data_IF_787213481377
#
_entry.id   IF_787213481377
#
_cell.length_a   1.000
_cell.length_b   1.000
_cell.length_c   1.000
_cell.angle_alpha   90.00
_cell.angle_beta   90.00
_cell.angle_gamma   90.00
#
_symmetry.space_group_name_H-M   'P 1'
#
loop_
_entity.id
_entity.type
_entity.pdbx_description
1 polymer ?
#
# COMPACT_ATOMS: atom_id res chain seq x y z
N UNK A 1 -8.24 -29.00 31.99
CA UNK A 1 -8.38 -29.17 31.77
C UNK A 1 -8.24 -28.57 31.15
N UNK A 2 -8.42 -28.54 31.58
CA UNK A 2 -8.45 -27.61 30.58
C UNK A 2 -8.23 -26.88 30.26
N UNK A 3 -8.61 -27.02 30.06
CA UNK A 3 -8.06 -26.33 29.54
C UNK A 3 -8.17 -26.10 28.86
N UNK A 4 -7.76 -25.83 29.06
CA UNK A 4 -7.99 -25.00 28.37
C UNK A 4 -7.85 -24.50 27.59
N UNK A 5 -8.12 -24.96 27.66
CA UNK A 5 -7.31 -24.51 27.41
C UNK A 5 -8.16 -24.10 26.20
N UNK A 6 -8.02 -23.79 26.22
CA UNK A 6 -8.41 -23.45 25.41
C UNK A 6 -8.60 -22.50 24.78
N UNK A 7 -8.01 -22.54 25.45
CA UNK A 7 -8.54 -22.28 24.83
C UNK A 7 -8.33 -21.19 23.96
N UNK A 8 -8.02 -21.12 23.50
CA UNK A 8 -8.07 -20.86 22.97
C UNK A 8 -7.86 -20.11 22.47
N UNK A 9 -8.25 -20.30 22.35
CA UNK A 9 -8.11 -19.87 21.97
C UNK A 9 -8.52 -19.30 21.21
N UNK A 10 -8.16 -18.98 21.01
CA UNK A 10 -8.81 -18.96 20.33
C UNK A 10 -8.51 -18.08 20.06
N UNK A 11 -8.18 -18.18 19.89
CA UNK A 11 -8.52 -17.16 19.58
C UNK A 11 -8.18 -16.42 18.87
N UNK A 12 -7.79 -16.39 19.05
CA UNK A 12 -7.89 -16.14 17.90
C UNK A 12 -8.00 -15.45 17.81
N UNK A 13 -7.93 -15.74 17.40
CA UNK A 13 -8.22 -15.18 17.00
C UNK A 13 -8.32 -14.71 16.46
N UNK A 14 -8.41 -15.15 16.23
CA UNK A 14 -8.59 -14.24 16.13
C UNK A 14 -8.67 -13.83 15.44
N UNK A 15 -8.23 -13.74 15.27
CA UNK A 15 -8.40 -13.47 14.87
C UNK A 15 -8.54 -12.77 14.42
N UNK A 16 -8.60 -12.78 13.83
CA UNK A 16 -8.81 -12.64 13.68
C UNK A 16 -9.40 -12.33 13.21
N UNK A 17 -9.15 -11.74 13.02
CA UNK A 17 -9.76 -11.46 12.99
C UNK A 17 -10.01 -10.97 12.15
N UNK A 18 -10.08 -11.01 12.21
CA UNK A 18 -9.87 -10.51 11.27
C UNK A 18 -10.31 -9.77 10.91
N UNK A 19 -9.95 -9.28 11.73
CA UNK A 19 -11.36 -9.53 10.94
C UNK A 19 -11.55 -9.08 9.82
N UNK A 20 -12.36 -9.54 9.24
CA UNK A 20 -12.16 -9.77 7.85
C UNK A 20 -12.70 -8.20 7.00
N UNK A 21 -13.33 -7.87 8.05
CA UNK A 21 -14.49 -6.06 7.53
C UNK A 21 -13.24 -5.65 6.99
N UNK A 22 -11.81 -5.64 7.56
CA UNK A 22 -10.99 -4.43 7.34
C UNK A 22 -10.30 -4.52 6.29
N UNK A 23 -10.88 -5.75 5.23
CA UNK A 23 -9.94 -5.97 4.33
C UNK A 23 -10.61 -4.97 3.31
N UNK A 24 -11.27 -4.25 4.11
CA UNK A 24 -11.95 -2.74 2.72
C UNK A 24 -11.47 -1.85 3.06
N UNK A 25 -10.45 -1.59 3.77
CA UNK A 25 -9.57 -0.30 4.01
C UNK A 25 -8.11 -0.68 3.55
N UNK A 26 -8.09 0.78 2.80
CA UNK A 26 -6.58 1.12 2.40
C UNK A 26 -5.62 0.47 3.31
N UNK A 27 -4.34 -0.10 2.64
CA UNK A 27 -3.24 -0.47 3.43
C UNK A 27 -2.45 -0.07 3.34
N UNK A 28 -1.07 0.05 4.15
CA UNK A 28 -0.29 0.65 3.96
C UNK A 28 1.33 -0.53 3.16
N UNK A 29 1.79 -0.02 2.63
CA UNK A 29 2.80 -1.33 2.15
C UNK A 29 3.82 -2.18 3.33
N UNK A 30 3.75 -3.44 3.08
CA UNK A 30 4.97 -4.04 3.94
C UNK A 30 6.54 -3.11 3.89
N UNK A 31 7.61 -3.32 4.64
CA UNK A 31 8.63 -3.11 4.27
C UNK A 31 8.95 -3.31 3.47
N UNK A 32 8.94 -4.99 2.49
CA UNK A 32 9.18 -5.28 1.17
C UNK A 32 8.67 -4.91 0.12
N UNK A 33 7.46 -4.56 0.26
CA UNK A 33 6.72 -3.63 -0.72
C UNK A 33 6.50 -2.39 -0.99
N UNK A 34 7.50 -1.62 0.18
CA UNK A 34 7.85 -0.32 0.03
C UNK A 34 9.09 -0.29 -0.67
N UNK A 35 10.14 -0.62 -0.41
CA UNK A 35 11.33 -1.04 -0.94
C UNK A 35 11.32 -0.79 -2.29
N UNK A 36 10.53 -2.05 -2.90
CA UNK A 36 10.32 -2.15 -4.55
C UNK A 36 9.51 -0.99 -4.83
N UNK A 37 8.74 -0.42 -4.24
CA UNK A 37 8.11 0.84 -5.00
C UNK A 37 8.94 1.96 -5.07
N UNK A 38 9.77 2.22 -3.74
CA UNK A 38 10.60 2.99 -4.01
C UNK A 38 11.76 3.16 -5.05
N UNK A 39 12.19 2.03 -5.58
CA UNK A 39 12.99 1.46 -6.10
C UNK A 39 12.43 2.05 -7.53
N UNK A 40 11.14 1.33 -7.98
CA UNK A 40 10.57 1.73 -8.95
C UNK A 40 10.31 3.53 -8.89
N UNK A 41 10.02 4.13 -8.50
CA UNK A 41 9.92 5.65 -8.27
C UNK A 41 11.04 6.25 -8.79
N UNK A 42 11.91 6.22 -7.91
CA UNK A 42 13.78 6.29 -8.32
C UNK A 42 13.56 6.07 -9.72
N UNK A 43 13.98 5.04 -10.30
CA UNK A 43 14.13 4.64 -11.46
C UNK A 43 13.55 5.41 -12.39
N UNK A 44 12.13 5.88 -12.02
CA UNK A 44 11.22 6.76 -13.37
C UNK A 44 11.53 8.04 -12.94
N UNK A 45 12.24 8.70 -12.10
CA UNK A 45 12.86 9.72 -11.85
C UNK A 45 12.12 10.43 -10.85
N UNK A 46 11.67 9.38 -10.03
CA UNK A 46 11.04 10.64 -9.04
C UNK A 46 12.05 10.84 -7.85
N UNK A 47 11.96 11.91 -7.03
CA UNK A 47 12.56 12.13 -5.84
C UNK A 47 12.30 12.02 -4.54
N UNK A 48 11.07 11.82 -4.29
CA UNK A 48 10.45 12.23 -3.45
C UNK A 48 8.97 12.12 -3.26
N UNK A 49 8.26 11.37 -2.60
CA UNK A 49 6.58 11.08 -2.42
C UNK A 49 6.18 11.32 -1.04
N UNK A 50 4.72 11.69 -1.33
CA UNK A 50 4.10 11.48 -0.12
C UNK A 50 3.51 9.85 0.38
N UNK A 51 2.76 9.41 0.60
CA UNK A 51 2.10 8.59 1.13
C UNK A 51 1.74 7.61 -0.28
N UNK A 52 2.19 6.07 0.69
CA UNK A 52 1.62 5.31 -0.42
C UNK A 52 0.55 3.91 -0.08
N UNK A 53 -0.29 3.90 -0.68
CA UNK A 53 -1.51 2.63 0.03
C UNK A 53 -1.59 2.27 -1.09
N UNK A 54 -2.42 1.05 -0.58
CA UNK A 54 -2.86 0.37 -1.93
C UNK A 54 -4.31 0.05 -1.17
N UNK A 55 -5.19 0.67 -2.75
CA UNK A 55 -6.40 1.13 -2.33
C UNK A 55 -7.35 -0.37 -3.18
N UNK A 56 -8.14 -0.45 -1.48
CA UNK A 56 -9.01 -1.75 -2.04
C UNK A 56 -9.87 -1.31 -3.07
N UNK A 57 -10.54 -0.55 -3.55
CA UNK A 57 -11.34 -0.80 -4.85
C UNK A 57 -10.91 -0.98 -5.61
N UNK A 58 -9.46 -0.59 -5.84
CA UNK A 58 -9.04 -0.51 -7.56
C UNK A 58 -7.99 -1.69 -7.24
N UNK A 59 -7.31 -2.26 -6.09
CA UNK A 59 -6.76 -3.03 -6.19
C UNK A 59 -5.16 -2.42 -6.99
N UNK A 60 -5.06 -0.93 -7.03
CA UNK A 60 -3.57 -0.49 -7.05
C UNK A 60 -3.47 0.37 -6.20
N UNK A 61 -1.58 0.42 -6.54
CA UNK A 61 -1.12 1.32 -5.26
C UNK A 61 -1.20 2.58 -6.02
N UNK A 62 -1.76 3.31 -4.90
CA UNK A 62 -1.53 4.88 -5.19
C UNK A 62 -0.50 5.32 -4.31
N UNK A 63 0.26 6.69 -5.21
CA UNK A 63 1.39 7.13 -4.38
C UNK A 63 1.09 8.79 -4.50
N UNK A 64 1.08 9.40 -3.43
CA UNK A 64 0.22 10.83 -3.67
C UNK A 64 1.57 11.54 -3.76
N UNK A 65 1.66 12.71 -4.25
CA UNK A 65 2.52 13.61 -3.93
C UNK A 65 3.99 13.28 -4.39
N UNK A 66 3.91 12.38 -5.35
CA UNK A 66 5.16 11.83 -6.50
C UNK A 66 5.43 13.51 -7.27
N UNK A 67 7.05 13.68 -6.73
CA UNK A 67 7.26 14.86 -7.18
C UNK A 67 8.69 14.57 -8.03
N UNK A 68 8.55 14.66 -9.62
CA UNK A 68 9.48 13.85 -10.90
C UNK A 68 11.04 15.18 -9.97
N UNK A 69 11.85 14.64 -10.75
CA UNK A 69 13.50 15.53 -10.60
C UNK A 69 13.36 17.27 -11.33
N UNK A 70 12.39 17.21 -12.26
CA UNK A 70 11.92 18.83 -12.56
C UNK A 70 10.74 19.66 -11.50
N UNK A 71 10.53 18.76 -10.49
CA UNK A 71 9.99 19.59 -9.65
C UNK A 71 8.14 19.19 -10.01
N UNK A 72 8.17 18.80 -10.63
CA UNK A 72 6.50 18.66 -11.01
C UNK A 72 6.32 17.95 -10.14
N UNK A 73 5.15 17.88 -9.76
CA UNK A 73 4.03 16.58 -8.76
C UNK A 73 2.73 15.90 -9.44
N UNK A 74 3.03 14.84 -9.07
CA UNK A 74 1.80 13.73 -9.66
C UNK A 74 1.75 12.69 -8.91
N UNK A 75 -0.29 12.87 -9.06
CA UNK A 75 -0.25 11.10 -8.38
C UNK A 75 -0.51 10.25 -9.07
N UNK A 76 0.02 9.25 -8.59
CA UNK A 76 0.06 7.89 -9.28
C UNK A 76 -0.52 6.73 -9.29
N UNK A 77 -0.96 5.89 -10.12
CA UNK A 77 -1.56 4.50 -9.23
C UNK A 77 -0.65 3.73 -9.96
N UNK A 78 -0.03 2.45 -9.81
CA UNK A 78 0.71 1.08 -9.64
C UNK A 78 0.08 -0.05 -10.45
N UNK A 79 0.36 -1.04 -10.88
CA UNK A 79 -0.27 -2.44 -11.04
C UNK A 79 0.46 -2.97 -9.93
N UNK A 80 -0.32 -3.52 -8.93
CA UNK A 80 0.26 -4.33 -7.96
C UNK A 80 1.15 -5.21 -7.82
N UNK A 81 1.64 -5.87 -8.93
CA UNK A 81 2.23 -7.02 -9.30
C UNK A 81 3.05 -6.53 -9.66
N UNK A 82 3.24 -5.80 -10.81
CA UNK A 82 4.60 -5.00 -12.16
C UNK A 82 4.97 -4.20 -11.59
N UNK A 83 4.33 -3.22 -10.75
CA UNK A 83 4.37 -1.77 -10.42
C UNK A 83 4.81 -0.74 -11.43
N UNK A 84 4.00 -1.33 -12.60
CA UNK A 84 3.63 -0.41 -13.93
C UNK A 84 3.17 0.77 -13.46
N UNK A 85 4.05 2.27 -13.92
CA UNK A 85 2.95 2.99 -13.81
C UNK A 85 1.62 2.99 -15.28
N UNK A 86 0.52 2.98 -13.76
CA UNK A 86 -1.00 2.23 -14.86
C UNK A 86 -1.81 4.50 -15.30
N UNK A 87 -1.48 5.19 -14.00
CA UNK A 87 -1.94 6.63 -14.21
C UNK A 87 -1.17 7.71 -13.83
N UNK A 88 -0.90 8.21 -14.16
CA UNK A 88 -0.05 9.34 -13.86
C UNK A 88 -0.63 10.93 -13.89
N UNK A 89 -0.79 11.66 -13.01
CA UNK A 89 -2.26 12.62 -13.15
C UNK A 89 -0.99 14.02 -12.67
N UNK A 90 -0.74 15.11 -13.02
CA UNK A 90 -0.24 16.36 -12.84
C UNK A 90 -1.15 16.35 -11.72
N UNK A 91 -0.44 16.71 -10.21
CA UNK A 91 -1.06 17.59 -9.13
C UNK A 91 -0.99 19.06 -9.70
N UNK A 92 -1.74 19.76 -9.94
CA UNK A 92 -1.07 20.86 -10.29
C UNK A 92 -1.54 22.23 -8.97
N UNK A 93 -2.00 21.80 -8.09
CA UNK A 93 -2.31 23.11 -7.06
C UNK A 93 -1.41 23.51 -6.40
#
# INVERSE_FOLDING_TARGET
MPTIKQVLLGLVLAAGALAPGQVLADRAPTPQERSRIETMLRNEGFTRWGKIELDDDDDLWEIDDAYASDGRRYDLRLHPDTLAIITREPDDD
#
